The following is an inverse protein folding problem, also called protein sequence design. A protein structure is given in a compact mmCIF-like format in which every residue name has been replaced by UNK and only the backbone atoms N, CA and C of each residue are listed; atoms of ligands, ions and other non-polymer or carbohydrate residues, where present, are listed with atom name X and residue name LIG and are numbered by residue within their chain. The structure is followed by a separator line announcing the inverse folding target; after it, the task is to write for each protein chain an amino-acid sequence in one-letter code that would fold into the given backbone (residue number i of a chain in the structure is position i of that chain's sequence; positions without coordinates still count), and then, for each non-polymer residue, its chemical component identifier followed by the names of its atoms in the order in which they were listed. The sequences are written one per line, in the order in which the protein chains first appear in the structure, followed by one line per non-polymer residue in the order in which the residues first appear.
data_IF_151287713441
#
_entry.id   IF_151287713441
#
_cell.length_a   1.000
_cell.length_b   1.000
_cell.length_c   1.000
_cell.angle_alpha   90.00
_cell.angle_beta   90.00
_cell.angle_gamma   90.00
#
_symmetry.space_group_name_H-M   'P 1'
#
loop_
_entity.id
_entity.type
_entity.pdbx_description
1 polymer ?
#
# COMPACT_ATOMS: atom_id res chain seq x y z
N UNK A 1 28.18 23.05 -6.55
CA UNK A 1 26.40 22.46 -6.39
C UNK A 1 26.34 21.71 -8.27
N UNK A 2 27.66 21.16 -8.98
CA UNK A 2 27.06 20.75 -10.57
C UNK A 2 27.57 19.45 -10.24
N UNK A 3 28.38 18.76 -9.66
CA UNK A 3 28.47 17.20 -10.03
C UNK A 3 27.51 16.56 -9.34
N UNK A 4 26.63 17.20 -8.91
CA UNK A 4 25.25 16.08 -8.81
C UNK A 4 24.52 16.05 -9.83
N UNK A 5 24.24 17.12 -10.40
CA UNK A 5 24.08 16.75 -12.27
C UNK A 5 24.58 16.12 -13.12
N UNK A 6 26.06 16.44 -12.79
CA UNK A 6 26.77 15.49 -14.11
C UNK A 6 26.88 13.74 -13.19
N UNK A 7 25.87 13.66 -12.57
CA UNK A 7 26.01 11.97 -11.90
C UNK A 7 24.78 11.86 -12.40
N UNK A 8 24.21 12.41 -12.14
CA UNK A 8 21.97 12.40 -12.76
C UNK A 8 22.63 12.09 -14.07
N UNK A 9 23.61 12.70 -14.72
CA UNK A 9 23.21 12.98 -16.35
C UNK A 9 24.26 11.76 -17.21
N UNK A 10 25.14 11.22 -16.24
CA UNK A 10 26.13 10.41 -16.87
C UNK A 10 25.57 8.76 -16.47
N UNK A 11 24.33 9.04 -15.98
CA UNK A 11 24.00 7.39 -15.81
C UNK A 11 25.01 6.83 -14.57
N UNK A 12 26.12 7.28 -14.42
CA UNK A 12 27.27 6.56 -13.50
C UNK A 12 26.97 6.84 -11.90
N UNK A 13 25.61 6.79 -12.14
CA UNK A 13 25.48 5.99 -9.85
C UNK A 13 25.61 5.15 -9.92
N UNK A 14 26.37 5.01 -8.97
CA UNK A 14 27.87 3.81 -8.79
C UNK A 14 26.82 2.74 -7.86
N UNK A 15 25.87 2.20 -8.31
CA UNK A 15 25.73 0.85 -7.62
C UNK A 15 26.11 0.48 -6.55
N UNK A 16 25.81 0.91 -5.13
CA UNK A 16 26.67 0.69 -4.14
C UNK A 16 26.57 -1.06 -4.29
N UNK A 17 28.55 -0.71 -4.00
CA UNK A 17 29.13 -1.95 -4.04
C UNK A 17 28.43 -3.58 -3.24
N UNK A 18 27.03 -3.85 -4.48
CA UNK A 18 27.09 -5.20 -3.65
C UNK A 18 27.90 -6.62 -3.49
N UNK A 19 29.30 -6.30 -3.77
CA UNK A 19 30.13 -6.91 -3.45
C UNK A 19 30.74 -7.14 -1.80
N UNK A 20 29.85 -7.26 -1.00
CA UNK A 20 29.68 -7.54 0.34
C UNK A 20 29.03 -8.64 0.84
N UNK A 21 29.30 -10.02 -0.23
CA UNK A 21 28.88 -11.26 -0.72
C UNK A 21 30.63 -12.04 0.41
N UNK A 22 30.14 -12.64 1.69
CA UNK A 22 31.74 -12.85 2.31
C UNK A 22 32.21 -13.90 1.54
N UNK A 23 33.03 -13.85 0.84
CA UNK A 23 33.59 -15.20 0.81
C UNK A 23 34.15 -15.78 1.78
N UNK A 24 32.97 -17.53 1.20
CA UNK A 24 33.12 -18.57 2.19
C UNK A 24 32.55 -20.08 1.44
N UNK A 25 32.55 -19.87 0.14
CA UNK A 25 32.89 -21.15 -0.39
C UNK A 25 33.57 -21.19 -2.20
N UNK A 26 35.29 -21.44 -1.75
CA UNK A 26 35.94 -21.82 -2.95
C UNK A 26 36.63 -23.03 -2.45
N UNK A 27 36.33 -24.14 -1.40
CA UNK A 27 36.92 -25.47 -0.79
C UNK A 27 35.69 -26.56 -1.24
N UNK A 28 35.51 -26.69 -2.47
CA UNK A 28 35.75 -27.99 -3.19
C UNK A 28 34.92 -28.38 -4.68
N UNK A 29 35.91 -28.89 -5.48
CA UNK A 29 35.57 -29.85 -6.55
C UNK A 29 36.09 -28.76 -7.52
N UNK A 30 37.10 -28.28 -8.02
CA UNK A 30 37.40 -29.92 -9.15
C UNK A 30 36.95 -29.88 -10.48
N UNK A 31 37.74 -29.68 -11.46
CA UNK A 31 38.97 -29.66 -12.32
C UNK A 31 38.76 -30.76 -12.85
N UNK A 32 37.75 -30.71 -13.60
CA UNK A 32 37.75 -31.67 -15.00
C UNK A 32 37.59 -31.15 -16.67
N UNK A 33 38.77 -31.21 -16.97
CA UNK A 33 38.75 -30.90 -18.82
C UNK A 33 38.48 -31.42 -19.70
N UNK A 34 37.31 -31.74 -20.13
CA UNK A 34 36.83 -33.11 -21.24
C UNK A 34 35.87 -32.74 -21.52
N UNK A 35 34.86 -32.28 -22.64
CA UNK A 35 35.14 -32.41 -24.16
C UNK A 35 34.42 -32.85 -24.90
N UNK A 36 33.78 -32.02 -26.05
CA UNK A 36 32.98 -32.13 -27.24
C UNK A 36 31.58 -32.03 -26.69
N UNK A 37 31.21 -30.76 -27.51
CA UNK A 37 29.66 -30.46 -28.03
C UNK A 37 29.57 -29.59 -28.65
N UNK A 38 30.25 -29.43 -29.54
CA UNK A 38 30.72 -28.22 -30.72
C UNK A 38 29.94 -28.27 -31.88
N UNK A 39 28.83 -29.14 -32.11
CA UNK A 39 27.99 -29.48 -33.30
C UNK A 39 26.57 -29.09 -32.82
N UNK A 40 26.37 -29.02 -31.85
CA UNK A 40 24.46 -29.04 -31.97
C UNK A 40 24.28 -27.25 -31.75
N UNK A 41 24.55 -26.62 -32.39
CA UNK A 41 24.12 -25.02 -31.84
C UNK A 41 23.51 -24.63 -32.78
N UNK A 42 22.99 -25.01 -34.04
CA UNK A 42 22.36 -24.82 -35.51
C UNK A 42 20.68 -25.17 -35.35
N UNK A 43 20.28 -25.68 -34.62
CA UNK A 43 19.04 -25.82 -34.54
C UNK A 43 18.38 -25.79 -32.99
N UNK A 44 17.75 -24.09 -32.95
CA UNK A 44 17.68 -24.02 -31.41
C UNK A 44 16.80 -22.51 -31.32
N UNK A 45 16.50 -22.35 -32.45
CA UNK A 45 15.41 -20.86 -33.12
C UNK A 45 13.76 -21.22 -33.33
N UNK A 46 13.37 -22.31 -33.57
CA UNK A 46 12.34 -22.70 -33.71
C UNK A 46 11.18 -22.94 -32.37
N UNK A 47 12.05 -23.49 -31.50
CA UNK A 47 10.74 -23.84 -30.09
C UNK A 47 10.92 -21.94 -29.85
N UNK A 48 11.24 -21.09 -30.00
CA UNK A 48 10.83 -19.88 -29.09
C UNK A 48 9.32 -19.38 -29.69
N UNK A 49 8.84 -19.96 -30.73
CA UNK A 49 7.40 -20.09 -30.80
C UNK A 49 6.51 -20.11 -29.84
N UNK A 50 6.73 -21.39 -29.41
CA UNK A 50 6.12 -21.96 -28.21
C UNK A 50 5.98 -21.21 -26.83
N UNK A 51 7.32 -20.32 -26.51
CA UNK A 51 7.39 -19.71 -25.82
C UNK A 51 6.91 -18.42 -25.72
N UNK A 52 6.87 -17.78 -27.00
CA UNK A 52 6.58 -16.70 -27.17
C UNK A 52 4.80 -16.54 -27.27
N UNK A 53 3.91 -17.71 -27.32
CA UNK A 53 2.54 -17.98 -27.12
C UNK A 53 2.08 -18.09 -25.58
N UNK A 54 3.21 -18.45 -24.78
CA UNK A 54 2.85 -18.42 -23.33
C UNK A 54 3.03 -16.98 -22.77
N UNK A 55 4.16 -16.62 -23.31
CA UNK A 55 4.65 -15.04 -22.70
C UNK A 55 3.48 -13.89 -23.22
N UNK A 56 3.19 -14.07 -24.32
CA UNK A 56 1.97 -13.21 -24.65
C UNK A 56 0.97 -14.19 -24.00
N UNK A 57 0.75 -15.09 -23.40
CA UNK A 57 -0.58 -14.98 -22.38
C UNK A 57 -0.75 -14.62 -21.59
N UNK A 58 0.59 -14.62 -21.03
CA UNK A 58 0.30 -14.13 -19.50
C UNK A 58 0.95 -12.76 -19.29
N UNK A 59 1.37 -11.92 -20.40
CA UNK A 59 1.22 -10.68 -20.39
C UNK A 59 -0.68 -10.04 -21.06
N UNK A 60 -1.16 -11.19 -21.46
CA UNK A 60 -2.36 -11.00 -21.68
C UNK A 60 -3.04 -10.76 -20.24
N UNK A 61 -2.91 -12.18 -19.69
CA UNK A 61 -3.94 -12.25 -17.88
C UNK A 61 -3.54 -10.74 -17.54
N UNK A 62 -2.18 -10.40 -17.51
CA UNK A 62 -1.18 -9.58 -16.31
C UNK A 62 -2.54 -7.96 -17.33
N UNK A 63 -2.28 -7.54 -18.01
CA UNK A 63 -3.14 -6.39 -18.74
C UNK A 63 -4.69 -6.98 -18.59
N UNK A 64 -5.40 -7.92 -18.45
CA UNK A 64 -6.97 -7.82 -17.72
C UNK A 64 -7.17 -7.94 -16.47
N UNK A 65 -6.00 -8.29 -15.75
CA UNK A 65 -5.51 -8.19 -14.30
C UNK A 65 -5.53 -6.95 -13.72
N UNK A 66 -4.84 -5.58 -14.75
CA UNK A 66 -4.56 -4.29 -14.92
C UNK A 66 -6.03 -3.33 -15.23
N UNK A 67 -6.56 -3.60 -15.92
CA UNK A 67 -7.87 -3.12 -16.64
C UNK A 67 -8.51 -3.59 -15.18
N UNK A 68 -8.97 -4.34 -14.68
CA UNK A 68 -9.72 -4.54 -13.67
C UNK A 68 -9.81 -4.25 -12.25
N UNK A 69 -8.61 -3.40 -12.32
CA UNK A 69 -7.95 -2.54 -11.18
C UNK A 69 -8.36 -1.51 -10.97
N UNK A 70 -7.77 -0.89 -12.76
CA UNK A 70 -8.24 0.52 -13.21
C UNK A 70 -9.65 0.61 -12.81
N UNK A 71 -9.99 -0.47 -13.31
CA UNK A 71 -12.18 -0.24 -12.92
C UNK A 71 -12.48 -0.16 -11.92
N UNK A 72 -12.24 -0.72 -10.96
CA UNK A 72 -12.62 -0.54 -9.63
C UNK A 72 -11.90 0.49 -8.59
N UNK A 73 -10.69 1.25 -9.34
CA UNK A 73 -10.16 2.76 -8.87
C UNK A 73 -11.43 3.43 -9.47
N UNK A 74 -11.54 3.71 -10.69
CA UNK A 74 -13.17 4.32 -11.37
C UNK A 74 -14.04 4.23 -9.80
N UNK A 75 -14.39 3.02 -10.07
CA UNK A 75 -15.78 2.79 -9.56
C UNK A 75 -15.77 3.63 -7.74
N UNK A 76 -14.29 3.24 -7.08
CA UNK A 76 -13.93 3.76 -5.90
C UNK A 76 -14.17 5.32 -6.14
N UNK A 77 -13.72 6.09 -6.41
CA UNK A 77 -13.44 6.95 -6.99
C UNK A 77 -14.83 7.74 -7.16
N UNK A 78 -15.99 7.32 -8.10
CA UNK A 78 -17.55 7.61 -8.45
C UNK A 78 -17.76 7.59 -7.38
N UNK A 79 -18.37 6.74 -6.42
CA UNK A 79 -18.81 6.40 -5.07
C UNK A 79 -18.15 7.46 -4.20
N UNK A 80 -16.92 7.71 -4.22
CA UNK A 80 -16.43 8.82 -2.92
C UNK A 80 -16.95 10.19 -3.74
N UNK A 81 -17.38 10.45 -4.78
CA UNK A 81 -17.73 11.70 -5.56
C UNK A 81 -19.03 12.12 -4.99
N UNK A 82 -19.86 10.74 -5.43
CA UNK A 82 -21.64 10.73 -4.76
C UNK A 82 -21.54 10.90 -3.28
N UNK A 83 -20.36 10.39 -2.47
CA UNK A 83 -20.87 10.71 -1.00
C UNK A 83 -20.60 12.10 -0.83
N UNK A 84 -19.42 12.70 -1.10
CA UNK A 84 -18.95 13.95 -1.24
C UNK A 84 -20.26 15.10 -1.63
N UNK A 85 -20.90 15.27 -2.74
CA UNK A 85 -22.13 15.31 -3.08
C UNK A 85 -23.80 15.65 -2.11
N UNK A 86 -23.76 13.64 -1.45
CA UNK A 86 -24.41 14.12 -0.68
C UNK A 86 -23.75 14.52 0.40
N UNK A 87 -23.01 14.85 1.10
CA UNK A 87 -22.62 15.44 1.72
C UNK A 87 -23.15 17.01 1.95
N UNK A 88 -22.36 17.59 0.94
CA UNK A 88 -22.58 18.79 0.14
C UNK A 88 -24.11 19.07 0.40
N UNK A 89 -25.45 18.42 -0.07
CA UNK A 89 -26.46 18.79 -0.09
C UNK A 89 -27.43 18.59 1.41
N UNK A 90 -26.63 17.86 1.90
CA UNK A 90 -26.94 18.08 3.65
C UNK A 90 -26.61 19.61 4.32
N UNK A 91 -25.56 19.75 4.09
CA UNK A 91 -25.18 20.63 4.67
C UNK A 91 -25.76 21.75 3.70
N UNK A 92 -26.09 21.97 3.00
CA UNK A 92 -26.46 23.12 2.42
C UNK A 92 -28.21 23.64 2.70
N UNK A 93 -28.61 21.52 2.71
CA UNK A 93 -29.94 22.10 3.75
C UNK A 93 -29.82 22.59 5.13
N UNK A 94 -28.77 22.24 5.94
CA UNK A 94 -29.17 22.70 7.13
C UNK A 94 -28.69 24.60 7.25
N UNK A 95 -27.83 24.65 6.12
CA UNK A 95 -27.11 26.13 6.05
C UNK A 95 -28.50 26.86 5.75
N UNK A 96 -29.26 26.54 5.17
CA UNK A 96 -30.90 26.93 4.86
C UNK A 96 -31.25 27.50 5.96
N UNK A 97 -32.06 26.29 6.88
CA UNK A 97 -32.36 26.13 7.74
C UNK A 97 -32.39 27.10 8.88
N UNK A 98 -30.69 27.06 9.32
CA UNK A 98 -30.01 28.03 10.09
C UNK A 98 -30.49 29.53 9.60
N UNK A 99 -30.48 29.31 8.30
CA UNK A 99 -30.12 30.69 8.00
C UNK A 99 -31.95 31.55 8.19
N UNK A 100 -32.69 30.19 7.82
CA UNK A 100 -34.52 31.02 8.16
C UNK A 100 -34.68 31.27 9.46
N UNK A 101 -33.95 30.36 10.79
CA UNK A 101 -33.82 30.33 11.86
C UNK A 101 -33.32 31.90 12.69
N UNK A 102 -32.30 32.12 11.60
CA UNK A 102 -31.96 33.86 12.45
C UNK A 102 -32.31 34.87 11.11
N UNK A 103 -33.20 34.45 9.97
CA UNK A 103 -34.06 35.55 9.57
C UNK A 103 -35.53 35.23 9.05
N UNK A 104 -36.41 35.13 10.23
CA UNK A 104 -37.61 34.89 9.80
C UNK A 104 -38.62 35.24 8.98
N UNK A 105 -38.36 36.75 8.64
CA UNK A 105 -38.86 38.11 7.23
C UNK A 105 -37.99 37.40 6.05
N UNK A 106 -36.84 36.94 6.49
CA UNK A 106 -36.23 36.31 4.90
C UNK A 106 -36.99 35.11 3.72
N UNK A 107 -37.67 35.93 3.03
CA UNK A 107 -37.97 34.87 1.89
C UNK A 107 -37.44 34.81 0.81
N UNK A 108 -35.78 35.41 1.20
CA UNK A 108 -35.11 34.97 -0.27
C UNK A 108 -33.93 33.84 -0.05
N UNK A 109 -34.17 32.99 1.31
CA UNK A 109 -33.11 32.31 1.39
C UNK A 109 -32.71 31.13 -0.11
N UNK A 110 -33.60 30.73 -0.66
CA UNK A 110 -33.49 30.19 -2.06
C UNK A 110 -33.10 30.79 -2.81
N UNK A 111 -33.10 31.65 -3.05
CA UNK A 111 -32.26 32.43 -3.83
C UNK A 111 -30.97 32.83 -3.31
N UNK A 112 -30.26 33.13 -2.51
CA UNK A 112 -29.21 32.97 -1.61
C UNK A 112 -28.19 31.85 -1.82
N UNK A 113 -28.85 30.93 -1.17
CA UNK A 113 -28.12 29.53 -1.99
C UNK A 113 -28.00 28.46 -2.97
N UNK A 114 -29.14 29.25 -3.71
CA UNK A 114 -29.18 28.79 -5.27
C UNK A 114 -27.65 29.11 -5.66
N UNK A 115 -26.74 27.91 -5.23
CA UNK A 115 -25.33 27.94 -5.92
C UNK A 115 -25.46 28.31 -7.07
N UNK A 116 -25.39 28.90 -8.12
CA UNK A 116 -25.36 29.49 -9.61
C UNK A 116 -24.77 28.59 -10.19
N UNK A 117 -25.71 27.65 -10.70
CA UNK A 117 -25.48 27.02 -11.56
C UNK A 117 -24.40 27.67 -12.67
N UNK A 118 -22.93 27.90 -12.42
CA UNK A 118 -22.16 28.61 -13.37
C UNK A 118 -22.56 28.54 -14.91
N UNK A 119 -23.44 29.55 -15.35
CA UNK A 119 -24.07 29.93 -16.48
C UNK A 119 -23.07 29.44 -17.89
N UNK A 120 -23.65 28.47 -18.32
CA UNK A 120 -22.91 27.69 -19.40
C UNK A 120 -22.13 28.42 -19.88
N UNK A 121 -22.29 29.93 -20.82
CA UNK A 121 -21.48 30.73 -21.17
C UNK A 121 -20.05 31.22 -20.29
N UNK A 122 -20.31 31.46 -18.90
CA UNK A 122 -19.02 31.60 -17.99
C UNK A 122 -17.82 30.81 -17.96
N UNK A 123 -18.47 29.22 -17.60
CA UNK A 123 -17.92 28.04 -17.96
C UNK A 123 -16.87 27.67 -18.94
N UNK A 124 -17.89 28.31 -20.52
CA UNK A 124 -16.95 27.93 -21.51
C UNK A 124 -15.75 28.99 -21.48
N UNK A 125 -15.71 30.16 -20.75
CA UNK A 125 -14.67 31.07 -20.86
C UNK A 125 -13.60 31.04 -19.82
N UNK A 126 -13.68 30.21 -19.03
CA UNK A 126 -12.85 29.61 -18.22
C UNK A 126 -12.15 28.83 -18.33
N UNK A 127 -12.85 27.50 -19.23
CA UNK A 127 -11.86 26.17 -19.62
C UNK A 127 -10.89 26.72 -20.63
N UNK A 128 -11.40 27.49 -21.38
CA UNK A 128 -10.31 28.22 -22.13
C UNK A 128 -8.84 28.74 -22.32
N UNK A 129 -9.04 29.37 -20.96
CA UNK A 129 -7.80 29.75 -20.32
C UNK A 129 -6.97 29.10 -19.70
N UNK A 130 -7.86 27.27 -18.76
CA UNK A 130 -6.71 26.75 -18.36
C UNK A 130 -6.07 26.02 -19.58
N UNK A 131 -6.14 25.92 -20.27
CA UNK A 131 -5.42 24.76 -21.57
C UNK A 131 -4.41 25.77 -22.14
N UNK A 132 -4.08 27.14 -21.75
CA UNK A 132 -2.87 27.82 -22.83
C UNK A 132 -2.05 28.05 -21.85
N UNK A 133 -2.31 27.52 -20.07
CA UNK A 133 -1.33 27.31 -19.54
C UNK A 133 -0.55 26.46 -18.80
N UNK A 134 -0.73 25.62 -19.78
CA UNK A 134 -0.38 23.86 -19.60
C UNK A 134 0.90 23.42 -20.45
N UNK A 135 1.35 24.18 -20.66
CA UNK A 135 2.57 23.72 -21.75
C UNK A 135 4.01 24.55 -21.47
N UNK A 136 4.51 25.25 -20.52
CA UNK A 136 5.68 25.93 -19.91
C UNK A 136 6.00 25.48 -18.73
N UNK A 137 5.06 24.82 -18.01
CA UNK A 137 5.83 24.18 -16.34
C UNK A 137 5.05 22.81 -15.86
N UNK A 138 5.47 21.46 -17.19
CA UNK A 138 5.38 20.44 -16.09
C UNK A 138 6.68 19.80 -16.14
N UNK A 139 7.22 19.78 -15.15
CA UNK A 139 7.92 18.97 -14.43
C UNK A 139 8.65 18.98 -12.70
N UNK A 140 7.95 19.13 -12.04
CA UNK A 140 8.10 19.18 -10.68
C UNK A 140 7.54 20.47 -9.47
N UNK A 141 6.13 19.36 -8.68
CA UNK A 141 5.61 19.31 -7.82
C UNK A 141 4.53 18.82 -7.72
N UNK A 142 4.57 18.16 -6.80
CA UNK A 142 3.28 17.22 -6.06
C UNK A 142 3.20 16.15 -6.46
N UNK A 143 4.15 15.42 -6.60
CA UNK A 143 4.27 13.76 -6.51
C UNK A 143 4.58 13.03 -4.40
N UNK A 144 3.61 14.06 -3.66
CA UNK A 144 3.39 13.54 -2.21
C UNK A 144 2.73 13.86 -2.08
N UNK A 145 1.84 12.80 -1.48
CA UNK A 145 0.43 12.17 -0.52
C UNK A 145 -0.11 11.54 -1.65
N UNK A 146 -0.06 9.96 -1.58
CA UNK A 146 -0.94 8.95 -1.66
C UNK A 146 -0.20 7.51 -2.35
N UNK A 147 0.79 6.90 -1.03
CA UNK A 147 1.16 5.70 -1.56
C UNK A 147 0.91 5.17 -0.15
N UNK A 148 -0.20 4.28 -0.68
CA UNK A 148 -0.68 2.64 0.83
C UNK A 148 -2.29 3.50 0.50
N UNK A 149 -2.37 2.00 -0.46
CA UNK A 149 -2.84 0.74 0.07
C UNK A 149 -3.52 0.38 -1.30
N UNK A 150 -2.35 -1.23 -2.19
CA UNK A 150 -2.77 -2.04 -2.65
C UNK A 150 -1.85 -2.78 -3.09
N UNK A 151 -1.22 -3.57 -2.38
CA UNK A 151 -0.99 -5.11 -2.86
C UNK A 151 -0.45 -5.93 -1.85
N UNK A 152 -1.11 -7.10 -1.20
CA UNK A 152 -0.55 -8.38 -0.90
C UNK A 152 -1.87 -9.71 -1.11
N UNK A 153 -2.49 -9.74 -2.33
CA UNK A 153 -3.22 -10.95 -2.79
C UNK A 153 -1.63 -11.81 -3.03
N UNK A 154 -1.14 -12.42 -2.50
CA UNK A 154 -0.16 -13.64 -3.15
C UNK A 154 -0.64 -15.19 -1.92
N UNK A 155 -0.91 -15.86 -3.21
CA UNK A 155 -0.84 -17.29 -2.42
C UNK A 155 0.37 -17.89 -1.53
N UNK A 156 -0.40 -18.49 -0.46
CA UNK A 156 1.27 -19.50 -0.36
C UNK A 156 0.44 -21.05 -0.40
N UNK A 157 0.20 -22.17 -1.32
CA UNK A 157 0.20 -23.40 -1.36
C UNK A 157 1.50 -24.22 -1.63
N UNK A 158 2.20 -24.93 -0.80
CA UNK A 158 3.47 -25.25 -0.63
C UNK A 158 4.78 -24.78 0.20
N UNK A 159 4.96 -24.90 0.85
CA UNK A 159 5.91 -25.84 1.71
C UNK A 159 6.12 -26.29 3.38
N UNK A 160 5.52 -27.25 2.90
CA UNK A 160 5.50 -28.43 4.26
C UNK A 160 7.02 -29.48 3.62
N UNK A 161 8.04 -28.80 5.09
CA UNK A 161 9.05 -30.08 5.64
C UNK A 161 9.64 -29.03 5.80
N UNK A 162 10.01 -29.08 7.19
CA UNK A 162 11.13 -29.24 8.21
C UNK A 162 11.10 -28.50 9.52
N UNK A 163 10.64 -29.51 10.39
CA UNK A 163 11.01 -28.95 11.96
C UNK A 163 11.91 -30.00 12.19
N UNK A 164 12.87 -29.42 12.67
CA UNK A 164 13.96 -30.20 14.20
C UNK A 164 14.75 -28.88 14.46
N UNK A 165 14.66 -28.59 16.16
CA UNK A 165 15.78 -28.40 16.66
C UNK A 165 16.38 -26.88 16.24
N UNK A 166 15.80 -25.85 17.40
CA UNK A 166 17.30 -24.72 17.85
C UNK A 166 15.88 -24.32 19.10
N UNK A 167 15.79 -24.59 20.04
CA UNK A 167 15.40 -24.19 21.30
C UNK A 167 17.13 -23.77 21.94
N UNK A 168 17.45 -22.59 21.71
CA UNK A 168 17.89 -22.44 23.15
C UNK A 168 18.34 -20.59 23.19
N UNK A 169 18.21 -20.32 24.00
CA UNK A 169 19.10 -19.09 24.62
C UNK A 169 18.25 -17.57 23.85
N UNK A 170 17.78 -16.78 24.81
CA UNK A 170 18.13 -15.45 25.10
C UNK A 170 16.36 -14.64 26.30
N UNK A 171 17.39 -14.59 27.31
CA UNK A 171 16.85 -13.96 28.30
C UNK A 171 17.21 -12.54 28.70
N UNK A 172 16.10 -12.29 29.16
CA UNK A 172 16.24 -10.16 29.93
C UNK A 172 16.80 -9.51 29.11
N UNK A 173 15.92 -8.67 28.38
CA UNK A 173 16.30 -7.02 28.59
C UNK A 173 14.20 -6.57 28.66
N UNK A 174 14.18 -5.77 29.83
CA UNK A 174 12.67 -5.73 30.28
C UNK A 174 12.79 -4.53 30.55
N UNK A 175 13.15 -3.62 30.89
CA UNK A 175 13.34 -2.12 31.75
C UNK A 175 13.40 -0.92 31.11
N UNK A 176 13.76 -0.85 29.75
CA UNK A 176 14.09 0.77 29.10
C UNK A 176 13.08 0.72 27.59
N UNK A 177 11.50 0.79 28.23
CA UNK A 177 10.92 1.31 26.86
C UNK A 177 9.71 2.81 27.78
N UNK A 178 9.58 2.84 28.60
CA UNK A 178 8.77 3.64 29.45
C UNK A 178 9.29 5.26 29.17
N UNK A 179 9.89 5.85 28.26
CA UNK A 179 10.03 7.23 28.13
C UNK A 179 10.01 8.11 26.62
N UNK A 180 9.43 7.38 25.92
CA UNK A 180 9.24 7.93 24.61
C UNK A 180 7.67 7.71 23.98
N UNK A 181 6.86 8.56 24.72
CA UNK A 181 5.13 8.11 24.29
C UNK A 181 4.57 8.77 23.01
N UNK A 182 5.42 9.88 22.37
CA UNK A 182 4.36 10.16 21.70
C UNK A 182 4.77 10.61 20.10
N UNK A 183 5.72 9.17 19.91
CA UNK A 183 6.10 8.91 18.71
C UNK A 183 5.02 8.53 17.74
N UNK A 184 4.91 9.29 16.53
CA UNK A 184 3.41 9.54 15.78
C UNK A 184 3.01 8.32 14.72
N UNK A 185 2.74 7.12 15.01
CA UNK A 185 2.66 5.28 14.58
C UNK A 185 2.53 4.85 15.15
N UNK A 186 2.89 4.99 16.56
CA UNK A 186 2.60 3.78 17.64
C UNK A 186 1.15 3.60 18.33
N UNK A 187 1.42 2.18 18.50
CA UNK A 187 -0.42 2.02 18.79
C UNK A 187 -0.61 2.33 20.22
N UNK A 188 -1.58 3.35 20.79
CA UNK A 188 -2.00 3.29 21.93
C UNK A 188 -1.99 2.41 22.64
N UNK A 189 -2.20 2.94 23.79
CA UNK A 189 -2.65 1.93 25.25
C UNK A 189 -4.15 1.62 25.01
N UNK A 190 -5.07 2.45 24.84
CA UNK A 190 -6.40 2.43 24.45
C UNK A 190 -6.59 1.46 23.19
N UNK A 191 -5.79 1.72 21.68
CA UNK A 191 -5.96 0.76 21.01
C UNK A 191 -5.90 -0.43 21.06
N UNK A 192 -4.62 -0.93 21.99
CA UNK A 192 -4.11 -2.24 22.46
C UNK A 192 -5.38 -2.80 23.35
N UNK A 193 -5.93 -2.05 24.05
CA UNK A 193 -7.40 -2.86 24.62
C UNK A 193 -8.31 -3.15 23.27
N UNK A 194 -8.81 -1.58 22.93
CA UNK A 194 -9.86 -2.41 21.88
C UNK A 194 -9.32 -3.45 20.48
N UNK A 195 -8.06 -3.69 20.31
CA UNK A 195 -7.59 -4.88 19.74
C UNK A 195 -7.54 -5.78 19.92
N UNK A 196 -7.12 -6.17 21.92
CA UNK A 196 -7.55 -7.50 22.81
C UNK A 196 -8.70 -7.71 22.58
N UNK A 197 -9.74 -6.92 22.65
CA UNK A 197 -11.48 -7.81 22.57
C UNK A 197 -11.75 -8.04 21.56
N UNK A 198 -11.02 -7.41 20.18
CA UNK A 198 -11.34 -7.78 18.81
C UNK A 198 -10.75 -9.13 18.95
N UNK A 199 -9.30 -9.22 19.24
CA UNK A 199 -8.37 -10.63 18.89
C UNK A 199 -9.33 -11.64 19.91
N UNK A 200 -9.95 -11.36 21.21
CA UNK A 200 -10.37 -12.37 22.01
C UNK A 200 -11.90 -13.22 20.90
N UNK A 201 -12.54 -12.01 20.92
CA UNK A 201 -13.69 -12.53 19.85
C UNK A 201 -13.82 -13.02 18.73
N UNK A 202 -12.59 -12.77 18.05
CA UNK A 202 -12.74 -14.18 16.74
C UNK A 202 -11.91 -15.17 17.40
N UNK A 203 -10.90 -14.93 17.96
CA UNK A 203 -10.31 -16.21 19.12
C UNK A 203 -11.59 -17.26 19.66
N UNK A 204 -12.43 -17.13 20.28
CA UNK A 204 -14.00 -17.71 20.73
C UNK A 204 -14.42 -18.06 19.28
N UNK A 205 -14.44 -17.44 18.26
CA UNK A 205 -14.47 -17.77 16.88
C UNK A 205 -13.96 -19.03 16.58
N UNK A 206 -12.91 -19.30 16.96
CA UNK A 206 -11.83 -20.74 16.40
C UNK A 206 -11.03 -19.75 15.15
N UNK A 207 -10.65 -18.31 15.19
CA UNK A 207 -10.07 -18.10 14.05
C UNK A 207 -8.52 -18.28 14.28
N UNK A 208 -7.70 -18.59 13.32
CA UNK A 208 -6.20 -18.57 13.16
C UNK A 208 -5.90 -17.40 13.46
N UNK A 209 -4.07 -17.19 14.08
CA UNK A 209 -3.81 -16.43 14.08
C UNK A 209 -3.33 -15.27 13.01
N UNK A 210 -3.42 -15.85 11.83
CA UNK A 210 -2.61 -15.09 10.90
C UNK A 210 -4.17 -14.46 10.13
N UNK A 211 -5.04 -14.99 10.30
CA UNK A 211 -6.64 -14.28 9.91
C UNK A 211 -6.89 -13.49 10.51
N UNK A 212 -6.45 -13.30 11.70
CA UNK A 212 -6.84 -12.06 13.27
C UNK A 212 -5.90 -11.13 12.67
N UNK A 213 -4.48 -11.19 12.00
CA UNK A 213 -3.27 -10.42 11.77
C UNK A 213 -4.15 -9.86 10.45
N UNK A 214 -4.65 -10.47 9.67
CA UNK A 214 -5.11 -9.70 8.07
C UNK A 214 -6.22 -9.00 8.95
N UNK A 215 -7.04 -9.57 9.85
CA UNK A 215 -8.12 -8.71 9.84
C UNK A 215 -8.08 -7.32 9.92
N UNK A 216 -6.66 -7.26 11.33
CA UNK A 216 -6.05 -5.81 11.91
C UNK A 216 -5.78 -5.38 11.27
N UNK A 217 -4.91 -5.88 10.18
CA UNK A 217 -3.84 -4.88 9.17
C UNK A 217 -4.93 -4.21 8.36
N UNK A 218 -6.20 -4.66 7.64
CA UNK A 218 -7.14 -4.26 6.92
C UNK A 218 -8.05 -3.26 7.62
N UNK A 219 -7.98 -3.20 8.91
CA UNK A 219 -8.73 -2.19 9.87
C UNK A 219 -7.59 -1.13 9.70
N UNK A 220 -6.61 -1.21 9.52
CA UNK A 220 -5.74 0.16 9.33
C UNK A 220 -4.97 0.35 10.75
N UNK A 221 -5.32 -0.62 11.34
CA UNK A 221 -4.61 -0.49 13.04
C UNK A 221 -3.22 -0.70 12.46
N UNK A 222 -2.03 0.35 13.36
CA UNK A 222 -0.87 0.29 13.48
C UNK A 222 0.19 -1.12 13.92
N UNK A 223 1.13 -1.72 13.60
CA UNK A 223 1.57 -2.43 14.45
C UNK A 223 2.31 -1.56 15.59
N UNK A 224 2.68 -2.68 16.91
CA UNK A 224 3.02 -2.36 18.34
C UNK A 224 4.43 -1.29 18.07
N UNK A 225 5.64 -1.66 17.00
CA UNK A 225 6.40 -1.03 16.88
C UNK A 225 6.32 0.35 15.88
N UNK A 226 4.71 0.30 15.35
CA UNK A 226 4.51 1.29 14.26
C UNK A 226 5.45 1.15 12.95
N UNK A 227 5.83 0.21 12.97
CA UNK A 227 6.64 -0.43 11.56
C UNK A 227 6.27 -1.94 10.94
N UNK A 228 6.07 -2.08 9.57
CA UNK A 228 5.57 -3.30 8.85
C UNK A 228 4.09 -3.28 9.01
N UNK A 229 3.51 -4.90 8.69
CA UNK A 229 2.86 -5.36 8.74
C UNK A 229 2.66 -6.54 10.02
N UNK A 230 1.04 -6.48 10.58
CA UNK A 230 0.56 -7.54 11.50
C UNK A 230 0.89 -8.91 10.98
N UNK A 231 1.43 -9.71 11.78
CA UNK A 231 1.52 -11.26 11.61
C UNK A 231 1.24 -11.92 13.09
N UNK A 232 0.96 -13.03 12.25
CA UNK A 232 -0.02 -13.96 13.46
C UNK A 232 1.32 -13.93 15.20
N UNK A 233 2.04 -14.20 14.73
CA UNK A 233 2.94 -14.24 15.99
C UNK A 233 3.02 -12.90 16.69
N UNK A 234 2.70 -11.89 16.26
CA UNK A 234 3.07 -10.04 17.04
C UNK A 234 1.06 -10.46 17.84
N UNK A 235 0.17 -10.87 16.87
CA UNK A 235 -0.79 -11.04 17.33
C UNK A 235 -0.95 -11.86 19.05
N UNK A 236 -0.81 -13.32 18.20
CA UNK A 236 -0.25 -14.01 19.94
C UNK A 236 0.57 -13.20 21.00
N UNK A 237 1.58 -12.59 20.59
CA UNK A 237 2.15 -11.95 21.52
C UNK A 237 1.46 -11.28 22.86
N UNK A 238 0.61 -9.79 21.78
CA UNK A 238 -0.10 -8.93 21.75
C UNK A 238 -1.22 -9.81 22.58
N UNK A 239 -2.04 -11.26 22.58
CA UNK A 239 -2.74 -11.78 23.24
C UNK A 239 -2.56 -12.28 24.79
N UNK A 240 -1.30 -12.89 24.80
CA UNK A 240 -0.25 -13.19 25.63
C UNK A 240 -0.10 -12.47 26.81
N UNK A 241 0.35 -11.18 26.22
CA UNK A 241 0.70 -9.99 27.01
C UNK A 241 -0.49 -9.99 28.07
N UNK A 242 -1.28 -9.53 27.25
CA UNK A 242 -2.50 -8.48 27.75
C UNK A 242 -3.59 -9.79 28.40
N UNK A 243 -3.47 -11.15 28.42
CA UNK A 243 -3.95 -11.98 28.96
C UNK A 243 -3.79 -12.17 30.38
N UNK A 244 -4.73 -12.07 31.32
CA UNK A 244 -4.27 -12.87 32.76
C UNK A 244 -4.06 -13.68 32.65
N UNK A 245 -2.56 -13.30 33.43
CA UNK A 245 -2.05 -14.41 33.96
C UNK A 245 -2.76 -15.58 35.14
N UNK A 246 -3.39 -15.90 34.18
CA UNK A 246 -4.02 -17.35 35.13
C UNK A 246 -3.32 -18.15 36.05
#
# INVERSE_FOLDING_TARGET
MDDFLHNLRSGKLKQGDRSNRPYNDQQYKGGGPRGRNMVDRRKGHFDNTKESSDRLNAIKEILETLVDSQKKMAETYEARTRAEERKALAMEVIAKNLYRLANPNAGDADTLFAVGSPTVEEAAKNSVQHLQTLDDTATERDLATQEAEDEAVYSDDAQEAANADEEDGLVADQQQEEEDLDAPGRLTEVDRHTLFSVINQMRDEGTGWEKIARHISAQGYPTISGKGNWRGVMVKNLYDKMAPTS
#
